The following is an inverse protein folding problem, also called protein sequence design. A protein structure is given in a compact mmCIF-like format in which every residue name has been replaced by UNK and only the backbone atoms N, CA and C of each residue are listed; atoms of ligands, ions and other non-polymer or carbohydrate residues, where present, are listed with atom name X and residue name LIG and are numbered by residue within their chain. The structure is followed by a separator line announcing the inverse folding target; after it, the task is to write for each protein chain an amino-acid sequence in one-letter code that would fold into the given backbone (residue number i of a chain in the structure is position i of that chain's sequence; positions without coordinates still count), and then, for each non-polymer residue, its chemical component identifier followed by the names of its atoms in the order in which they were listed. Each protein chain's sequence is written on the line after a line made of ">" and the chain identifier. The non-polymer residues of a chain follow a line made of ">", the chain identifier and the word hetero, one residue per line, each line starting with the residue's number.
data_IF_731674801008
#
_entry.id   IF_731674801008
#
_cell.length_a   1.000
_cell.length_b   1.000
_cell.length_c   1.000
_cell.angle_alpha   90.00
_cell.angle_beta   90.00
_cell.angle_gamma   90.00
#
_symmetry.space_group_name_H-M   'P 1'
#
loop_
_entity.id
_entity.type
_entity.pdbx_description
1 polymer ?
2 water ?
#
# COMPACT_ATOMS: atom_id res chain seq x y z
N UNK A 16 -31.27 -8.57 2.34
CA UNK A 16 -32.07 -7.33 2.65
C UNK A 16 -33.30 -7.67 3.48
N UNK A 17 -33.73 -6.70 4.27
CA UNK A 17 -34.72 -6.94 5.31
C UNK A 17 -34.76 -5.71 6.20
N UNK A 18 -35.14 -5.89 7.47
CA UNK A 18 -35.10 -4.78 8.43
C UNK A 18 -33.92 -5.06 9.37
N UNK A 19 -33.15 -4.00 9.58
CA UNK A 19 -31.83 -4.06 10.18
C UNK A 19 -31.73 -3.17 11.41
N UNK A 20 -30.65 -3.34 12.14
CA UNK A 20 -30.45 -2.54 13.28
C UNK A 20 -28.95 -2.42 13.52
N UNK A 21 -28.59 -1.42 14.31
CA UNK A 21 -27.21 -1.19 14.69
C UNK A 21 -26.69 -2.36 15.53
N UNK A 22 -25.41 -2.67 15.38
CA UNK A 22 -24.78 -3.71 16.17
C UNK A 22 -24.34 -3.12 17.51
N UNK A 23 -24.97 -3.59 18.57
CA UNK A 23 -24.81 -2.97 19.86
C UNK A 23 -23.50 -3.42 20.48
N UNK A 24 -22.94 -4.55 20.05
CA UNK A 24 -21.78 -5.10 20.75
C UNK A 24 -20.42 -4.57 20.27
N UNK A 25 -20.42 -3.86 19.16
CA UNK A 25 -19.21 -3.37 18.54
C UNK A 25 -19.02 -2.00 19.04
N UNK A 26 -17.84 -1.72 19.57
CA UNK A 26 -17.66 -0.46 20.28
C UNK A 26 -17.68 0.70 19.30
N UNK A 27 -17.35 0.44 18.04
CA UNK A 27 -17.19 1.52 17.10
C UNK A 27 -17.25 0.99 15.71
N UNK A 28 -17.61 1.90 14.83
CA UNK A 28 -17.66 1.64 13.42
C UNK A 28 -16.34 1.89 12.66
N UNK A 29 -15.33 2.38 13.37
CA UNK A 29 -14.13 3.00 12.73
C UNK A 29 -13.35 1.99 11.91
N UNK A 30 -13.20 0.78 12.37
CA UNK A 30 -12.48 -0.16 11.54
C UNK A 30 -13.31 -0.72 10.38
N UNK A 31 -14.61 -0.90 10.57
CA UNK A 31 -15.48 -1.20 9.42
C UNK A 31 -15.34 -0.13 8.38
N UNK A 32 -15.28 1.12 8.79
CA UNK A 32 -15.16 2.18 7.77
C UNK A 32 -13.82 2.16 7.09
N UNK A 33 -12.78 1.90 7.89
CA UNK A 33 -11.42 1.79 7.33
C UNK A 33 -11.31 0.59 6.30
N UNK A 34 -11.93 -0.56 6.63
CA UNK A 34 -12.01 -1.72 5.71
C UNK A 34 -12.81 -1.35 4.45
N UNK A 35 -13.98 -0.75 4.61
CA UNK A 35 -14.76 -0.34 3.45
C UNK A 35 -13.92 0.54 2.55
N UNK A 36 -13.29 1.53 3.14
CA UNK A 36 -12.51 2.50 2.31
C UNK A 36 -11.34 1.83 1.68
N UNK A 37 -10.63 1.03 2.44
CA UNK A 37 -9.50 0.34 1.86
C UNK A 37 -9.89 -0.70 0.78
N UNK A 38 -10.86 -1.57 1.09
CA UNK A 38 -11.31 -2.54 -0.01
C UNK A 38 -11.77 -1.74 -1.24
N UNK A 39 -12.47 -0.63 -1.05
CA UNK A 39 -13.02 0.08 -2.22
C UNK A 39 -11.91 0.62 -3.08
N UNK A 40 -10.94 1.29 -2.46
CA UNK A 40 -9.81 1.88 -3.23
C UNK A 40 -9.02 0.79 -3.93
N UNK A 41 -8.73 -0.29 -3.24
CA UNK A 41 -8.02 -1.41 -3.89
C UNK A 41 -8.81 -2.11 -5.01
N UNK A 42 -10.13 -2.24 -4.84
CA UNK A 42 -11.01 -2.79 -5.89
C UNK A 42 -10.96 -1.85 -7.06
N UNK A 43 -11.07 -0.57 -6.85
CA UNK A 43 -10.92 0.34 -7.98
C UNK A 43 -9.52 0.29 -8.61
N UNK A 44 -8.48 0.19 -7.78
CA UNK A 44 -7.09 0.09 -8.31
C UNK A 44 -6.86 -1.20 -9.09
N UNK A 45 -7.48 -2.29 -8.66
CA UNK A 45 -7.53 -3.52 -9.46
C UNK A 45 -8.09 -3.31 -10.89
N UNK A 46 -9.02 -2.35 -11.10
CA UNK A 46 -9.56 -2.04 -12.46
C UNK A 46 -8.52 -1.27 -13.29
N UNK A 47 -7.96 -0.25 -12.69
CA UNK A 47 -7.01 0.62 -13.41
C UNK A 47 -5.73 -0.13 -13.75
N UNK A 48 -5.32 -1.06 -12.92
CA UNK A 48 -3.99 -1.62 -13.06
C UNK A 48 -4.01 -3.01 -13.63
N UNK A 49 -5.18 -3.48 -14.09
CA UNK A 49 -5.29 -4.84 -14.69
C UNK A 49 -4.46 -4.95 -15.98
N UNK A 50 -4.56 -3.91 -16.82
CA UNK A 50 -3.85 -3.88 -18.09
C UNK A 50 -2.34 -3.85 -17.87
N UNK A 51 -1.85 -3.03 -16.94
CA UNK A 51 -0.45 -3.10 -16.54
C UNK A 51 0.00 -4.30 -15.71
N UNK A 52 -0.89 -5.23 -15.37
CA UNK A 52 -0.53 -6.37 -14.51
C UNK A 52 0.03 -5.98 -13.10
N UNK A 53 -0.48 -4.88 -12.58
CA UNK A 53 -0.08 -4.34 -11.27
C UNK A 53 -1.21 -4.36 -10.21
N UNK A 54 -2.21 -5.24 -10.42
CA UNK A 54 -3.38 -5.37 -9.53
C UNK A 54 -3.02 -6.13 -8.21
N UNK A 55 -3.94 -6.16 -7.26
CA UNK A 55 -3.75 -6.92 -6.01
C UNK A 55 -2.52 -6.43 -5.25
N UNK A 56 -2.35 -5.12 -5.11
CA UNK A 56 -1.24 -4.58 -4.34
C UNK A 56 0.12 -4.52 -5.00
N UNK A 57 0.31 -5.13 -6.14
CA UNK A 57 1.56 -5.01 -6.85
C UNK A 57 2.04 -3.54 -6.99
N UNK A 58 1.15 -2.62 -7.35
CA UNK A 58 1.56 -1.22 -7.59
C UNK A 58 2.09 -0.62 -6.32
N UNK A 59 1.63 -1.11 -5.18
CA UNK A 59 2.10 -0.60 -3.90
C UNK A 59 3.60 -0.93 -3.67
N UNK A 60 3.96 -2.17 -3.87
CA UNK A 60 5.34 -2.59 -3.78
C UNK A 60 6.22 -1.87 -4.77
N UNK A 61 5.73 -1.76 -5.99
CA UNK A 61 6.49 -1.05 -7.01
C UNK A 61 6.81 0.41 -6.65
N UNK A 62 5.82 1.17 -6.20
CA UNK A 62 6.07 2.57 -5.85
C UNK A 62 7.12 2.69 -4.78
N UNK A 63 7.07 1.82 -3.77
CA UNK A 63 8.09 1.90 -2.73
C UNK A 63 9.49 1.59 -3.21
N UNK A 64 9.57 0.65 -4.15
CA UNK A 64 10.84 0.33 -4.77
C UNK A 64 11.34 1.52 -5.60
N UNK A 65 10.49 2.10 -6.44
CA UNK A 65 10.91 3.29 -7.17
C UNK A 65 11.31 4.47 -6.29
N UNK A 66 10.59 4.67 -5.18
CA UNK A 66 10.89 5.78 -4.30
C UNK A 66 12.12 5.54 -3.45
N UNK A 67 12.46 4.26 -3.22
CA UNK A 67 13.63 3.91 -2.38
C UNK A 67 14.57 2.86 -3.05
N UNK A 68 15.20 3.22 -4.17
CA UNK A 68 15.94 2.20 -4.91
C UNK A 68 16.99 1.62 -4.04
N UNK A 69 17.17 0.31 -4.11
CA UNK A 69 18.13 -0.37 -3.23
C UNK A 69 17.53 -0.96 -1.98
N UNK A 70 16.25 -0.67 -1.74
CA UNK A 70 15.60 -1.17 -0.50
C UNK A 70 15.62 -2.69 -0.53
N UNK A 71 15.68 -3.32 0.62
CA UNK A 71 15.70 -4.75 0.65
C UNK A 71 14.36 -5.26 1.13
N UNK A 72 14.20 -6.58 1.06
CA UNK A 72 12.88 -7.18 1.27
C UNK A 72 12.42 -7.02 2.69
N UNK A 73 13.37 -7.04 3.60
CA UNK A 73 13.05 -6.89 5.02
C UNK A 73 12.54 -5.46 5.30
N UNK A 74 13.27 -4.48 4.81
CA UNK A 74 12.93 -3.08 4.99
C UNK A 74 11.59 -2.83 4.32
N UNK A 75 11.38 -3.38 3.14
CA UNK A 75 10.20 -3.17 2.37
C UNK A 75 8.97 -3.74 3.14
N UNK A 76 9.12 -4.88 3.82
CA UNK A 76 8.05 -5.47 4.63
C UNK A 76 7.70 -4.63 5.83
N UNK A 77 8.72 -4.05 6.42
CA UNK A 77 8.51 -3.25 7.58
C UNK A 77 7.87 -1.92 7.21
N UNK A 78 8.22 -1.38 6.07
CA UNK A 78 7.64 -0.15 5.57
C UNK A 78 6.12 -0.32 5.25
N UNK A 79 5.77 -1.48 4.76
CA UNK A 79 4.43 -1.75 4.30
C UNK A 79 3.56 -2.46 5.30
N UNK A 80 4.17 -2.75 6.42
CA UNK A 80 3.51 -3.48 7.50
C UNK A 80 2.87 -4.84 7.13
N UNK A 81 3.61 -5.61 6.38
CA UNK A 81 3.23 -6.96 6.03
C UNK A 81 4.38 -7.91 6.40
N UNK A 82 4.11 -9.21 6.46
CA UNK A 82 5.16 -10.21 6.69
C UNK A 82 5.97 -10.52 5.43
N UNK A 83 7.17 -11.06 5.64
CA UNK A 83 8.18 -11.19 4.58
C UNK A 83 7.70 -12.11 3.44
N UNK A 84 6.93 -13.11 3.82
CA UNK A 84 6.34 -14.03 2.83
C UNK A 84 5.45 -13.31 1.79
N UNK A 85 4.67 -12.36 2.27
CA UNK A 85 3.85 -11.59 1.36
C UNK A 85 4.74 -10.86 0.37
N UNK A 86 5.80 -10.21 0.90
CA UNK A 86 6.70 -9.40 0.11
C UNK A 86 7.41 -10.21 -0.92
N UNK A 87 7.93 -11.36 -0.50
CA UNK A 87 8.64 -12.31 -1.39
C UNK A 87 7.79 -12.70 -2.61
N UNK A 88 6.54 -13.06 -2.36
CA UNK A 88 5.63 -13.45 -3.45
C UNK A 88 5.35 -12.31 -4.37
N UNK A 89 5.17 -11.12 -3.82
CA UNK A 89 4.90 -9.98 -4.69
C UNK A 89 6.14 -9.58 -5.51
N UNK A 90 7.31 -9.63 -4.86
CA UNK A 90 8.53 -9.28 -5.55
C UNK A 90 8.76 -10.28 -6.69
N UNK A 91 8.61 -11.56 -6.38
CA UNK A 91 8.79 -12.58 -7.49
C UNK A 91 7.93 -12.24 -8.72
N UNK A 92 6.67 -11.88 -8.47
CA UNK A 92 5.81 -11.53 -9.60
C UNK A 92 6.28 -10.31 -10.33
N UNK A 93 6.71 -9.28 -9.60
CA UNK A 93 7.16 -8.04 -10.25
C UNK A 93 8.45 -8.24 -11.07
N UNK A 94 9.33 -9.12 -10.60
CA UNK A 94 10.54 -9.46 -11.38
C UNK A 94 10.09 -10.13 -12.69
N UNK A 95 9.25 -11.17 -12.56
CA UNK A 95 8.71 -11.91 -13.72
C UNK A 95 8.03 -11.00 -14.72
N UNK A 96 7.31 -10.02 -14.24
CA UNK A 96 6.72 -9.03 -15.15
C UNK A 96 7.73 -7.95 -15.61
N UNK A 97 9.02 -8.04 -15.21
CA UNK A 97 10.04 -7.04 -15.66
C UNK A 97 9.97 -5.64 -15.03
N UNK A 98 9.43 -5.52 -13.81
CA UNK A 98 9.30 -4.19 -13.21
C UNK A 98 10.43 -3.97 -12.21
N UNK A 99 11.04 -5.04 -11.75
CA UNK A 99 11.99 -4.97 -10.68
C UNK A 99 13.16 -5.89 -10.95
N UNK A 100 14.35 -5.48 -10.52
CA UNK A 100 15.53 -6.35 -10.49
C UNK A 100 15.90 -6.52 -9.04
N UNK A 101 16.32 -7.72 -8.66
CA UNK A 101 16.89 -7.97 -7.33
C UNK A 101 18.32 -8.46 -7.49
N UNK A 102 19.18 -8.01 -6.59
CA UNK A 102 20.57 -8.40 -6.55
C UNK A 102 20.94 -8.76 -5.11
N UNK A 103 21.68 -9.82 -4.95
CA UNK A 103 22.11 -10.24 -3.62
C UNK A 103 22.90 -9.08 -2.99
N UNK A 104 22.75 -8.88 -1.70
CA UNK A 104 23.47 -7.83 -1.01
C UNK A 104 24.92 -8.25 -0.76
N UNK A 105 25.85 -7.29 -0.90
CA UNK A 105 27.30 -7.55 -0.72
C UNK A 105 27.70 -7.95 0.68
N UNK A 106 26.97 -7.49 1.68
CA UNK A 106 27.37 -7.66 3.06
C UNK A 106 26.52 -8.64 3.84
N UNK A 107 25.21 -8.71 3.59
CA UNK A 107 24.41 -9.87 4.04
C UNK A 107 24.14 -10.75 2.82
N UNK A 108 24.74 -11.93 2.81
CA UNK A 108 24.64 -12.84 1.67
C UNK A 108 23.17 -13.29 1.36
N UNK A 109 22.33 -13.47 2.38
CA UNK A 109 20.92 -13.68 2.07
C UNK A 109 19.97 -12.48 2.29
N UNK A 110 20.39 -11.29 1.82
CA UNK A 110 19.54 -10.12 1.59
C UNK A 110 19.51 -9.89 0.10
N UNK A 111 18.53 -9.16 -0.37
CA UNK A 111 18.52 -8.75 -1.76
C UNK A 111 18.25 -7.28 -1.76
N UNK A 112 18.83 -6.55 -2.70
CA UNK A 112 18.48 -5.21 -2.91
C UNK A 112 17.56 -5.16 -4.07
N UNK A 113 16.46 -4.44 -3.90
CA UNK A 113 15.50 -4.24 -4.99
C UNK A 113 15.71 -2.93 -5.64
N UNK A 114 15.59 -2.94 -6.96
CA UNK A 114 15.79 -1.82 -7.79
C UNK A 114 14.75 -1.81 -8.89
N UNK A 115 14.32 -0.60 -9.33
CA UNK A 115 13.35 -0.54 -10.43
C UNK A 115 14.06 -0.69 -11.76
N UNK A 116 13.37 -1.29 -12.73
CA UNK A 116 13.86 -1.38 -14.08
C UNK A 116 13.39 -0.16 -14.86
N UNK A 117 13.97 0.03 -16.05
CA UNK A 117 13.67 1.18 -16.94
C UNK A 117 12.16 1.30 -17.22
N UNK A 118 11.54 0.15 -17.43
CA UNK A 118 10.10 0.02 -17.67
C UNK A 118 9.20 0.68 -16.58
N UNK A 119 9.48 0.30 -15.34
CA UNK A 119 8.71 0.74 -14.21
C UNK A 119 8.84 2.28 -13.94
N UNK A 120 9.89 2.90 -14.46
CA UNK A 120 10.09 4.33 -14.26
C UNK A 120 9.05 5.17 -14.99
N UNK A 121 8.56 4.69 -16.12
CA UNK A 121 7.43 5.39 -16.78
C UNK A 121 6.11 5.17 -16.02
N UNK A 122 5.92 3.93 -15.56
CA UNK A 122 4.68 3.56 -14.90
C UNK A 122 4.58 4.32 -13.58
N UNK A 123 5.71 4.60 -12.96
CA UNK A 123 5.71 5.21 -11.64
C UNK A 123 4.92 6.51 -11.66
N UNK A 124 5.08 7.29 -12.73
CA UNK A 124 4.46 8.61 -12.80
C UNK A 124 2.99 8.40 -12.99
N UNK A 125 2.66 7.45 -13.85
CA UNK A 125 1.28 7.03 -14.03
C UNK A 125 0.61 6.65 -12.68
N UNK A 126 1.33 5.88 -11.85
CA UNK A 126 0.74 5.38 -10.63
C UNK A 126 0.47 6.56 -9.72
N UNK A 127 1.42 7.47 -9.66
CA UNK A 127 1.29 8.61 -8.75
C UNK A 127 0.18 9.55 -9.19
N UNK A 128 0.04 9.70 -10.51
CA UNK A 128 -1.10 10.41 -11.08
C UNK A 128 -2.39 9.75 -10.56
N UNK A 129 -2.44 8.42 -10.64
CA UNK A 129 -3.67 7.69 -10.19
C UNK A 129 -3.97 7.85 -8.73
N UNK A 130 -2.91 7.89 -7.93
CA UNK A 130 -3.08 8.04 -6.50
C UNK A 130 -3.69 9.45 -6.26
N UNK A 131 -3.16 10.44 -6.97
CA UNK A 131 -3.67 11.82 -6.76
C UNK A 131 -5.12 11.92 -7.23
N UNK A 132 -5.47 11.17 -8.27
CA UNK A 132 -6.86 11.12 -8.69
C UNK A 132 -7.76 10.47 -7.60
N UNK A 133 -7.26 9.40 -6.93
CA UNK A 133 -8.06 8.72 -5.87
C UNK A 133 -8.19 9.60 -4.71
N UNK A 134 -7.12 10.35 -4.45
CA UNK A 134 -7.09 11.28 -3.32
C UNK A 134 -8.15 12.37 -3.52
N UNK A 135 -8.23 12.85 -4.73
CA UNK A 135 -9.21 13.89 -5.03
C UNK A 135 -10.66 13.38 -4.73
N UNK A 136 -10.95 12.16 -5.17
CA UNK A 136 -12.23 11.48 -4.94
C UNK A 136 -12.48 11.37 -3.48
N UNK A 137 -11.47 11.02 -2.67
CA UNK A 137 -11.70 10.82 -1.23
C UNK A 137 -12.11 12.10 -0.59
N UNK A 138 -11.56 13.20 -1.11
CA UNK A 138 -11.69 14.50 -0.48
C UNK A 138 -12.80 15.39 -1.10
N UNK A 139 -13.50 14.86 -2.09
CA UNK A 139 -14.67 15.54 -2.65
C UNK A 139 -15.52 16.16 -1.55
N UNK A 140 -15.72 17.47 -1.63
CA UNK A 140 -16.60 18.16 -0.68
C UNK A 140 -16.00 18.33 0.66
N UNK A 141 -14.70 18.05 0.80
CA UNK A 141 -13.99 18.36 2.06
C UNK A 141 -13.57 19.83 2.08
N UNK A 142 -13.67 20.49 3.24
CA UNK A 142 -12.97 21.78 3.44
C UNK A 142 -11.52 21.52 3.75
N UNK A 143 -10.71 22.57 3.66
CA UNK A 143 -9.30 22.45 3.98
C UNK A 143 -9.09 22.06 5.41
N UNK A 144 -9.89 22.61 6.30
CA UNK A 144 -9.72 22.29 7.70
C UNK A 144 -10.00 20.75 7.95
N UNK A 145 -11.04 20.21 7.30
CA UNK A 145 -11.42 18.79 7.45
C UNK A 145 -10.29 17.92 6.93
N UNK A 146 -9.73 18.28 5.78
CA UNK A 146 -8.57 17.60 5.21
C UNK A 146 -7.44 17.44 6.22
N UNK A 147 -7.04 18.55 6.80
CA UNK A 147 -5.99 18.56 7.80
C UNK A 147 -6.38 17.73 9.00
N UNK A 148 -7.63 17.85 9.42
CA UNK A 148 -7.99 17.18 10.65
C UNK A 148 -7.93 15.65 10.48
N UNK A 149 -8.44 15.19 9.36
CA UNK A 149 -8.61 13.76 9.19
C UNK A 149 -7.23 13.20 8.91
N UNK A 150 -6.42 14.01 8.23
CA UNK A 150 -5.06 13.60 7.90
C UNK A 150 -4.29 13.36 9.16
N UNK A 151 -4.38 14.31 10.09
CA UNK A 151 -3.67 14.22 11.33
C UNK A 151 -4.15 13.08 12.22
N UNK A 152 -5.47 12.92 12.31
CA UNK A 152 -6.03 11.92 13.20
C UNK A 152 -5.81 10.49 12.63
N UNK A 153 -5.80 10.34 11.33
CA UNK A 153 -5.41 9.04 10.77
C UNK A 153 -3.96 8.67 11.07
N UNK A 154 -3.06 9.63 10.93
CA UNK A 154 -1.65 9.47 11.38
C UNK A 154 -1.59 8.96 12.77
N UNK A 155 -2.32 9.60 13.69
CA UNK A 155 -2.34 9.13 15.07
C UNK A 155 -2.83 7.71 15.19
N UNK A 156 -3.92 7.38 14.48
CA UNK A 156 -4.41 5.97 14.48
C UNK A 156 -3.33 5.06 13.91
N UNK A 157 -2.77 5.49 12.80
CA UNK A 157 -1.72 4.68 12.16
C UNK A 157 -0.59 4.35 13.11
N UNK A 158 -0.12 5.34 13.85
CA UNK A 158 1.04 5.13 14.73
C UNK A 158 0.64 4.18 15.80
N UNK A 159 -0.57 4.28 16.34
CA UNK A 159 -0.94 3.27 17.36
C UNK A 159 -0.89 1.86 16.87
N UNK A 160 -1.46 1.62 15.70
CA UNK A 160 -1.48 0.25 15.14
C UNK A 160 -0.11 -0.25 14.67
N UNK A 161 0.74 0.68 14.23
CA UNK A 161 2.20 0.40 13.93
C UNK A 161 2.90 -0.21 15.13
N UNK A 162 2.85 0.51 16.24
CA UNK A 162 3.41 0.11 17.50
C UNK A 162 2.97 -1.26 17.82
N UNK A 163 1.67 -1.51 17.72
CA UNK A 163 1.21 -2.83 18.05
C UNK A 163 1.76 -3.85 17.10
N UNK A 164 1.78 -3.52 15.81
CA UNK A 164 2.33 -4.49 14.85
C UNK A 164 3.83 -4.85 15.18
N UNK A 165 4.66 -3.89 15.55
CA UNK A 165 6.07 -4.21 15.90
C UNK A 165 6.18 -5.15 17.12
N UNK A 166 5.34 -4.93 18.14
CA UNK A 166 5.26 -5.83 19.30
C UNK A 166 4.86 -7.26 18.93
N UNK A 167 3.86 -7.38 18.07
CA UNK A 167 3.20 -8.64 17.84
C UNK A 167 3.90 -9.46 16.75
N UNK A 168 4.68 -8.81 15.88
CA UNK A 168 5.26 -9.50 14.71
C UNK A 168 6.52 -10.31 15.11
#
# INVERSE_FOLDING_TARGET
>A
GSSHHHHHHSSGLVPRGSHMLIKTLDSNILREVGTLSRAVNSINDIKYKELKLQKGQFTFLTRICENPGINLVELSNMLKVDKATTTKAIQKLIKAGYVDKKQDKFDKRGYNLTPTDKSLEVYELIIEEENRSIEICFDNFTDEEKQVVTKLLEKMSKNVENEWFKVKR
#
